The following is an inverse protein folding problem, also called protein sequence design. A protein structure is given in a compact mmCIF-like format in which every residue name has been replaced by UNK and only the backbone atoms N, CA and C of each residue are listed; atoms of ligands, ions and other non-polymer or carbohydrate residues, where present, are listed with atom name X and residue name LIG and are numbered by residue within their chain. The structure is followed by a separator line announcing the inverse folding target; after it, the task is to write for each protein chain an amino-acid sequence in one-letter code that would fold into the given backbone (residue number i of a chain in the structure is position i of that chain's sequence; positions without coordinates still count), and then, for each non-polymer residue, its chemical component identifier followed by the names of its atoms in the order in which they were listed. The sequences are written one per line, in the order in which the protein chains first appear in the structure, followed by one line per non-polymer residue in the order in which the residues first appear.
data_IF_566364505789
#
_entry.id   IF_566364505789
#
_cell.length_a   1.000
_cell.length_b   1.000
_cell.length_c   1.000
_cell.angle_alpha   90.00
_cell.angle_beta   90.00
_cell.angle_gamma   90.00
#
_symmetry.space_group_name_H-M   'P 1'
#
loop_
_entity.id
_entity.type
_entity.pdbx_description
1 polymer ?
#
# COMPACT_ATOMS: atom_id res chain seq x y z
N UNK A 1 0.07 20.85 -7.55
CA UNK A 1 1.20 19.88 -7.19
C UNK A 1 0.77 18.27 -6.85
N UNK A 2 1.67 17.59 -7.22
CA UNK A 2 1.01 15.91 -7.11
C UNK A 2 1.52 15.34 -5.66
N UNK A 3 0.69 14.35 -5.06
CA UNK A 3 0.54 13.49 -3.87
C UNK A 3 0.74 12.15 -4.55
N UNK A 4 1.95 11.42 -4.56
CA UNK A 4 1.96 10.12 -5.00
C UNK A 4 1.98 8.88 -3.79
N UNK A 5 0.77 8.54 -4.26
CA UNK A 5 1.03 7.38 -2.73
C UNK A 5 0.86 5.88 -3.15
N UNK A 6 1.37 4.79 -2.49
CA UNK A 6 1.96 3.67 -2.76
C UNK A 6 0.31 3.24 -1.86
N UNK A 7 0.04 1.90 -1.89
CA UNK A 7 -1.37 0.92 -1.60
C UNK A 7 -1.63 0.71 -0.76
N UNK A 8 -0.55 -0.28 -0.76
CA UNK A 8 -0.61 -1.77 0.39
C UNK A 8 0.38 -0.81 1.45
N UNK A 9 -0.27 -0.77 3.12
CA UNK A 9 0.88 -0.79 4.08
C UNK A 9 0.58 0.74 4.32
N UNK A 10 -0.02 1.83 3.32
CA UNK A 10 0.36 3.12 3.13
C UNK A 10 -1.28 3.43 3.27
N UNK A 11 -1.75 3.58 1.93
CA UNK A 11 -3.45 4.06 2.31
C UNK A 11 -4.29 3.03 2.84
N UNK A 12 -4.28 1.45 2.81
CA UNK A 12 -5.09 0.21 3.19
C UNK A 12 -3.88 -0.15 4.10
N UNK A 13 -4.67 -1.11 5.28
CA UNK A 13 -3.53 -1.38 6.03
C UNK A 13 -3.52 -3.10 5.88
N UNK A 14 -2.60 -3.62 4.90
CA UNK A 14 -2.74 -4.83 4.33
C UNK A 14 -1.70 -5.81 5.62
N UNK A 15 -1.17 -5.50 6.28
CA UNK A 15 -0.29 -6.00 7.48
C UNK A 15 -1.28 -6.53 8.40
N UNK A 16 -2.87 -5.59 9.04
CA UNK A 16 -3.39 -6.05 9.81
C UNK A 16 -4.56 -6.89 8.94
N UNK A 17 -4.67 -6.46 7.61
CA UNK A 17 -5.68 -7.51 7.04
C UNK A 17 -5.46 -9.15 6.74
N UNK A 18 -4.42 -8.98 6.35
CA UNK A 18 -3.41 -10.66 6.44
C UNK A 18 -3.45 -11.11 7.73
N UNK A 19 -3.48 -10.50 8.47
CA UNK A 19 -3.05 -11.35 10.30
C UNK A 19 -4.81 -11.65 10.44
N UNK A 20 -5.81 -10.92 10.35
CA UNK A 20 -7.14 -10.75 10.33
C UNK A 20 -7.37 -12.10 9.85
N UNK A 21 -7.04 -12.57 8.13
CA UNK A 21 -7.32 -13.48 7.71
C UNK A 21 -6.70 -15.01 8.12
N UNK A 22 -5.70 -14.65 8.21
CA UNK A 22 -4.79 -16.31 9.44
C UNK A 22 -6.15 -16.41 10.35
N UNK A 23 -6.07 -15.67 11.27
CA UNK A 23 -7.01 -15.80 12.37
C UNK A 23 -7.80 -16.51 12.25
N UNK A 24 -8.93 -15.92 10.81
CA UNK A 24 -10.17 -16.53 10.56
C UNK A 24 -9.75 -18.38 10.44
N UNK A 25 -8.69 -18.10 9.63
CA UNK A 25 -8.44 -19.57 9.04
C UNK A 25 -7.71 -20.50 9.78
N UNK A 26 -6.90 -20.17 10.94
CA UNK A 26 -6.72 -20.49 12.03
C UNK A 26 -7.81 -21.37 12.89
N UNK A 27 -9.11 -20.27 12.83
CA UNK A 27 -10.20 -20.85 14.03
C UNK A 27 -11.06 -21.74 13.70
N UNK A 28 -11.17 -21.63 11.88
CA UNK A 28 -12.30 -21.97 10.51
C UNK A 28 -11.64 -23.87 11.10
N UNK A 29 -10.39 -23.96 10.71
CA UNK A 29 -9.65 -24.82 10.58
C UNK A 29 -9.29 -25.67 11.87
N UNK A 30 -9.31 -25.46 13.03
CA UNK A 30 -8.94 -25.45 14.57
C UNK A 30 -7.45 -25.93 14.33
N UNK A 31 -6.51 -25.23 14.23
CA UNK A 31 -5.00 -25.42 13.91
C UNK A 31 -4.65 -24.19 15.30
N UNK A 32 -3.31 -24.81 15.12
CA UNK A 32 -2.61 -23.78 16.32
C UNK A 32 -2.88 -22.36 16.38
N UNK A 33 -2.52 -21.47 17.18
CA UNK A 33 -2.62 -20.15 17.18
C UNK A 33 -0.95 -19.90 16.41
N UNK A 34 0.16 -20.65 16.78
CA UNK A 34 1.02 -20.31 16.40
C UNK A 34 1.05 -20.14 14.69
N UNK A 35 0.14 -21.17 14.17
CA UNK A 35 -0.09 -21.04 12.63
C UNK A 35 -0.19 -19.27 12.27
N UNK A 36 -0.98 -18.68 12.86
CA UNK A 36 -1.17 -17.13 12.48
C UNK A 36 0.14 -16.78 11.93
N UNK A 37 1.50 -16.68 12.96
CA UNK A 37 2.46 -15.99 12.74
C UNK A 37 2.79 -16.51 11.33
N UNK A 38 3.00 -17.65 11.50
CA UNK A 38 3.47 -18.41 10.16
C UNK A 38 2.85 -18.28 8.89
N UNK A 39 1.94 -18.23 8.96
CA UNK A 39 0.73 -17.69 7.51
C UNK A 39 1.37 -16.41 7.33
N UNK A 40 1.37 -15.58 8.32
CA UNK A 40 2.06 -14.20 7.77
C UNK A 40 3.56 -14.20 7.61
N UNK A 41 4.18 -14.80 7.75
CA UNK A 41 5.52 -14.98 7.42
C UNK A 41 5.86 -15.86 5.94
N UNK A 42 5.11 -16.58 6.02
CA UNK A 42 4.82 -17.22 4.36
C UNK A 42 4.51 -15.89 3.22
N UNK A 43 3.81 -14.72 4.01
CA UNK A 43 3.09 -13.84 2.82
C UNK A 43 4.13 -12.98 2.60
N UNK A 44 5.65 -12.74 3.28
CA UNK A 44 6.41 -12.01 3.22
C UNK A 44 5.93 -10.50 2.34
N UNK A 45 4.98 -9.69 3.47
CA UNK A 45 4.47 -8.57 3.07
C UNK A 45 4.02 -8.74 1.49
N UNK A 46 3.52 -9.61 1.37
CA UNK A 46 2.72 -9.31 -0.20
C UNK A 46 3.41 -9.77 -1.34
N UNK A 47 4.98 -10.23 -1.07
CA UNK A 47 5.80 -10.32 -1.38
C UNK A 47 5.79 -12.14 -2.43
N UNK A 48 4.73 -12.71 -1.79
CA UNK A 48 4.57 -14.10 -1.95
C UNK A 48 3.94 -14.19 -3.09
N UNK A 49 4.24 -14.70 -4.01
CA UNK A 49 3.30 -15.03 -5.74
C UNK A 49 1.80 -15.85 -4.75
N UNK A 50 0.75 -15.50 -5.24
CA UNK A 50 -0.69 -15.64 -5.13
C UNK A 50 -0.54 -17.33 -4.59
N UNK A 51 -0.30 -18.29 -5.43
CA UNK A 51 -0.76 -19.88 -5.98
C UNK A 51 0.85 -20.15 -4.47
N UNK A 52 1.72 -20.09 -4.77
CA UNK A 52 2.79 -20.51 -3.67
C UNK A 52 2.45 -19.77 -2.35
N UNK A 53 1.86 -18.54 -1.90
CA UNK A 53 1.89 -18.91 -0.55
C UNK A 53 0.44 -19.45 -0.42
N UNK A 54 -0.66 -19.81 -1.15
CA UNK A 54 -2.22 -20.56 -0.99
C UNK A 54 -1.14 -22.27 -0.44
N UNK A 55 -0.37 -22.55 -1.52
CA UNK A 55 0.05 -23.88 -1.22
C UNK A 55 1.00 -24.23 0.15
N UNK A 56 1.90 -23.45 0.63
CA UNK A 56 2.60 -23.31 1.77
C UNK A 56 1.35 -23.41 2.89
N UNK A 57 0.81 -22.32 2.75
CA UNK A 57 -0.19 -22.11 4.53
C UNK A 57 -1.10 -23.88 4.07
N UNK A 58 -1.60 -23.81 2.70
CA UNK A 58 -2.30 -25.52 2.72
C UNK A 58 -1.74 -27.28 3.25
N UNK A 59 -0.21 -26.62 3.39
CA UNK A 59 0.73 -27.35 3.97
C UNK A 59 0.98 -28.07 5.50
N UNK A 60 0.62 -26.40 5.97
CA UNK A 60 0.69 -26.31 7.68
C UNK A 60 -0.16 -27.14 8.67
N UNK A 61 0.01 -28.08 9.60
CA UNK A 61 -0.44 -29.22 10.21
C UNK A 61 -1.61 -28.37 10.81
N UNK A 62 -2.52 -29.23 10.14
CA UNK A 62 -4.12 -28.83 11.14
C UNK A 62 -5.08 -28.54 9.67
N UNK A 63 -4.15 -28.11 8.87
CA UNK A 63 -5.45 -27.84 7.64
C UNK A 63 -6.31 -29.08 6.81
N UNK A 64 -7.26 -28.97 6.39
CA UNK A 64 -8.49 -29.84 6.25
C UNK A 64 -9.13 -29.78 4.81
N UNK A 65 -9.11 -28.08 4.68
CA UNK A 65 -9.66 -27.38 3.08
C UNK A 65 -8.29 -28.34 1.86
N UNK A 66 -8.82 -28.80 1.00
CA UNK A 66 -8.19 -28.84 -0.58
C UNK A 66 -7.20 -27.77 -0.53
N UNK A 67 -6.51 -27.74 -1.76
CA UNK A 67 -6.13 -26.53 -2.12
C UNK A 67 -7.00 -25.82 -2.89
N UNK A 68 -7.82 -26.24 -3.74
CA UNK A 68 -9.34 -25.24 -4.26
C UNK A 68 -10.30 -24.79 -3.63
N UNK A 69 -10.41 -25.38 -1.93
CA UNK A 69 -11.33 -24.43 -1.11
C UNK A 69 -10.03 -23.81 -0.44
N UNK A 70 -9.03 -23.94 0.24
CA UNK A 70 -8.61 -22.74 0.34
C UNK A 70 -8.57 -21.73 -0.63
N UNK A 71 -8.22 -21.74 -1.92
CA UNK A 71 -7.90 -20.53 -3.02
C UNK A 71 -9.49 -19.91 -2.89
N UNK A 72 -10.67 -20.88 -3.32
CA UNK A 72 -12.19 -20.61 -3.45
C UNK A 72 -12.83 -19.22 -1.88
N UNK A 73 -11.74 -19.92 -0.80
CA UNK A 73 -12.17 -19.21 0.70
C UNK A 73 -11.43 -18.25 0.63
N UNK A 74 -10.17 -17.74 0.48
CA UNK A 74 -8.96 -17.00 0.13
C UNK A 74 -10.01 -15.97 -0.83
N UNK A 75 -10.06 -16.23 -1.62
CA UNK A 75 -10.73 -15.33 -3.10
C UNK A 75 -11.91 -14.54 -2.05
N UNK A 76 -13.07 -15.24 -1.64
CA UNK A 76 -14.27 -14.33 -0.91
C UNK A 76 -14.39 -14.11 0.41
N UNK A 77 -12.96 -14.03 1.16
CA UNK A 77 -12.76 -13.92 2.74
C UNK A 77 -11.77 -12.60 2.53
N UNK A 78 -10.67 -12.66 1.79
CA UNK A 78 -9.59 -11.81 2.00
C UNK A 78 -9.38 -10.16 1.96
N UNK A 79 -10.72 -9.70 1.28
CA UNK A 79 -11.08 -8.46 1.08
C UNK A 79 -11.57 -8.16 2.03
N UNK A 80 -12.68 -8.53 2.94
CA UNK A 80 -13.62 -8.24 4.16
C UNK A 80 -12.63 -8.26 5.08
N UNK A 81 -11.17 -8.92 5.23
CA UNK A 81 -10.59 -8.42 6.62
C UNK A 81 -9.25 -7.07 6.61
N UNK A 82 -9.82 -6.30 5.05
CA UNK A 82 -9.50 -4.88 5.38
C UNK A 82 -10.30 -4.25 6.39
N UNK A 83 -9.80 -3.18 6.98
CA UNK A 83 -10.79 -2.42 8.04
C UNK A 83 -11.36 -0.91 7.04
N UNK A 84 -11.88 -0.10 7.79
CA UNK A 84 -12.20 1.16 7.30
C UNK A 84 -11.13 1.94 7.27
N UNK A 85 -10.65 2.42 6.40
CA UNK A 85 -9.49 3.24 6.35
C UNK A 85 -9.59 5.06 6.50
N UNK A 86 -10.24 5.49 7.74
CA UNK A 86 -10.62 6.89 8.12
C UNK A 86 -9.43 7.91 7.99
N UNK A 87 -8.48 7.82 8.49
CA UNK A 87 -7.40 8.30 8.36
C UNK A 87 -6.91 8.37 6.40
N UNK A 88 -7.15 7.74 5.87
CA UNK A 88 -6.62 7.92 4.30
C UNK A 88 -7.69 8.40 3.93
N UNK A 89 -9.19 8.42 4.25
CA UNK A 89 -9.67 9.01 3.57
C UNK A 89 -10.03 10.20 4.08
N UNK A 90 -9.84 10.95 5.56
CA UNK A 90 -9.57 12.38 5.64
C UNK A 90 -7.89 13.01 5.08
N UNK A 91 -7.11 12.07 5.06
CA UNK A 91 -5.48 12.98 4.00
C UNK A 91 -6.20 12.89 2.72
N UNK A 92 -6.33 12.31 1.96
CA UNK A 92 -6.90 12.49 0.80
C UNK A 92 -7.64 13.23 0.58
N UNK A 93 -8.97 13.35 1.33
CA UNK A 93 -9.80 14.78 1.59
C UNK A 93 -9.37 15.76 1.21
N UNK A 94 -8.30 16.10 2.18
CA UNK A 94 -7.33 17.28 2.82
C UNK A 94 -6.91 17.98 1.75
N UNK A 95 -6.42 17.03 1.07
CA UNK A 95 -4.97 17.10 -0.12
C UNK A 95 -6.11 18.27 -1.19
N UNK A 96 -7.32 16.93 -1.35
CA UNK A 96 -8.16 17.95 -2.78
C UNK A 96 -8.94 19.10 -2.01
N UNK A 97 -9.01 19.43 -1.04
CA UNK A 97 -9.64 20.70 -0.58
C UNK A 97 -8.40 21.42 -1.00
N UNK A 98 -7.01 21.25 -0.92
CA UNK A 98 -6.21 22.07 -1.28
C UNK A 98 -5.63 21.78 -2.86
N UNK A 99 -6.28 21.63 -3.71
CA UNK A 99 -6.30 21.41 -5.03
C UNK A 99 -4.86 20.30 -5.24
N UNK A 100 -4.63 19.71 -4.59
CA UNK A 100 -3.80 18.67 -4.98
C UNK A 100 -4.45 17.92 -5.65
N UNK A 101 -3.35 17.22 -6.74
CA UNK A 101 -3.66 15.95 -7.26
C UNK A 101 -3.28 14.40 -7.26
N UNK A 102 -3.97 14.21 -7.19
CA UNK A 102 -3.92 12.70 -6.26
C UNK A 102 -3.55 11.04 -7.04
N UNK A 103 -2.25 10.66 -7.08
CA UNK A 103 -2.19 9.08 -7.91
C UNK A 103 -1.52 8.23 -6.68
N UNK A 104 -1.83 7.03 -7.61
CA UNK A 104 -1.46 5.83 -6.56
C UNK A 104 -1.01 5.33 -7.23
N UNK A 105 0.37 4.57 -7.00
CA UNK A 105 1.53 3.88 -7.87
C UNK A 105 1.27 2.31 -6.69
N UNK A 106 1.38 1.32 -7.43
CA UNK A 106 1.19 0.10 -6.63
C UNK A 106 2.15 -1.17 -7.12
N UNK A 107 2.85 -1.75 -6.82
CA UNK A 107 3.73 -3.19 -7.75
C UNK A 107 2.51 -4.15 -7.53
N UNK A 108 1.07 -4.34 -7.01
CA UNK A 108 0.14 -4.76 -7.10
C UNK A 108 -0.65 -5.45 -8.15
N UNK A 109 -1.46 -6.38 -8.27
CA UNK A 109 -2.74 -6.70 -9.65
C UNK A 109 -3.47 -5.81 -9.82
N UNK A 110 -3.57 -5.50 -11.11
CA UNK A 110 -5.04 -4.39 -11.07
C UNK A 110 -6.37 -4.97 -10.52
N UNK A 111 -6.92 -6.11 -10.66
CA UNK A 111 -7.76 -6.53 -10.49
C UNK A 111 -8.00 -6.37 -8.47
N UNK A 112 -6.86 -6.95 -7.59
CA UNK A 112 -7.18 -6.58 -6.40
C UNK A 112 -6.67 -5.48 -6.18
N UNK A 113 -6.24 -4.24 -6.42
CA UNK A 113 -5.77 -2.76 -7.00
C UNK A 113 -7.41 -2.29 -6.41
N UNK A 114 -8.35 -2.46 -7.59
CA UNK A 114 -9.43 -2.19 -7.91
C UNK A 114 -10.48 -2.28 -6.89
N UNK A 115 -11.00 -3.88 -6.46
CA UNK A 115 -11.22 -4.10 -5.32
C UNK A 115 -10.77 -3.46 -3.92
N UNK A 116 -9.61 -3.50 -3.49
CA UNK A 116 -8.99 -2.78 -2.42
C UNK A 116 -9.91 -1.28 -2.02
N UNK A 117 -9.26 -0.43 -3.55
CA UNK A 117 -9.93 1.10 -3.08
C UNK A 117 -10.94 1.31 -3.12
N UNK A 118 -11.93 0.14 -4.13
CA UNK A 118 -13.35 0.36 -3.62
C UNK A 118 -13.99 -0.05 -2.34
N UNK A 119 -13.27 -0.74 -1.97
CA UNK A 119 -13.60 -1.56 -0.59
C UNK A 119 -13.37 -0.41 0.55
N UNK A 120 -12.15 0.32 0.45
CA UNK A 120 -11.94 1.35 1.53
C UNK A 120 -12.70 2.68 1.48
N UNK A 121 -12.79 2.88 0.44
CA UNK A 121 -13.56 3.65 0.17
C UNK A 121 -13.10 5.33 -0.30
N UNK A 122 -11.95 4.52 -0.85
CA UNK A 122 -11.05 5.41 -1.47
C UNK A 122 -11.07 5.98 -3.56
N UNK A 123 -11.57 5.06 -3.97
CA UNK A 123 -11.04 5.32 -5.21
C UNK A 123 -12.05 6.33 -6.03
N UNK A 124 -12.95 7.21 -5.31
CA UNK A 124 -13.39 8.75 -5.46
C UNK A 124 -12.21 9.65 -5.53
N UNK A 125 -11.97 9.44 -4.67
CA UNK A 125 -10.72 10.32 -4.13
C UNK A 125 -9.24 10.52 -4.78
N UNK A 126 -9.28 9.69 -5.36
CA UNK A 126 -7.61 9.64 -6.33
C UNK A 126 -8.03 10.28 -8.02
N UNK A 127 -6.57 10.62 -8.35
CA UNK A 127 -7.69 11.17 -9.91
C UNK A 127 -6.47 10.54 -10.55
N UNK A 128 -5.80 9.41 -10.58
CA UNK A 128 -4.92 8.19 -11.36
C UNK A 128 -4.81 7.05 -10.50
N UNK A 129 -4.65 5.94 -10.98
CA UNK A 129 -4.27 4.71 -10.63
C UNK A 129 -3.36 4.55 -11.74
N UNK A 130 -1.52 3.75 -11.24
CA UNK A 130 -0.95 2.98 -12.03
C UNK A 130 -0.33 1.72 -11.44
N UNK A 131 -0.77 0.74 -11.42
CA UNK A 131 -0.42 -0.77 -11.44
C UNK A 131 0.67 -1.18 -12.03
N UNK A 132 1.84 -1.75 -11.50
CA UNK A 132 3.29 -1.86 -12.08
C UNK A 132 2.89 -3.01 -13.64
N UNK A 133 1.41 -4.13 -13.37
CA UNK A 133 1.44 -5.40 -13.99
C UNK A 133 0.52 -4.21 -15.49
N UNK A 134 -0.09 -3.42 -14.98
CA UNK A 134 -0.67 -2.64 -15.99
C UNK A 134 0.37 -1.79 -17.18
N UNK A 135 1.10 -1.06 -16.31
CA UNK A 135 2.39 -0.31 -16.56
C UNK A 135 3.57 -0.77 -17.21
N UNK A 136 3.49 -1.91 -16.87
CA UNK A 136 4.77 -3.00 -17.58
C UNK A 136 6.06 -2.72 -17.04
N UNK A 137 5.80 -2.02 -15.39
CA UNK A 137 7.17 -1.49 -15.06
C UNK A 137 6.91 -1.44 -13.74
N UNK A 138 7.65 -1.92 -12.26
CA UNK A 138 7.23 -1.77 -11.23
C UNK A 138 8.29 -0.52 -10.69
N UNK A 139 7.54 0.00 -9.37
CA UNK A 139 8.19 0.54 -8.38
C UNK A 139 9.83 -0.42 -8.34
N UNK A 140 10.67 0.74 -8.31
CA UNK A 140 11.16 1.96 -7.84
C UNK A 140 11.95 2.59 -9.56
N UNK A 141 11.28 1.67 -11.22
CA UNK A 141 11.30 2.42 -12.12
C UNK A 141 10.69 3.23 -12.31
N UNK A 142 11.61 4.61 -12.10
CA UNK A 142 11.13 5.91 -13.25
C UNK A 142 9.78 6.01 -13.46
N UNK A 143 9.56 5.14 -14.84
CA UNK A 143 8.78 4.76 -15.58
C UNK A 143 7.27 5.23 -14.85
N UNK A 144 6.84 4.27 -13.98
CA UNK A 144 5.84 4.77 -13.11
C UNK A 144 5.24 5.69 -12.86
N UNK A 145 6.00 6.62 -12.07
CA UNK A 145 6.01 7.50 -11.63
C UNK A 145 5.72 9.01 -12.61
N UNK A 146 6.57 8.79 -13.77
CA UNK A 146 5.89 9.72 -15.02
C UNK A 146 4.83 9.30 -15.33
N UNK A 147 4.35 7.77 -15.56
CA UNK A 147 3.13 7.65 -16.14
C UNK A 147 1.60 8.14 -15.20
N UNK A 148 1.92 8.09 -13.78
CA UNK A 148 1.15 8.34 -12.70
C UNK A 148 0.88 10.27 -12.87
N UNK A 149 1.78 10.56 -13.14
CA UNK A 149 1.86 11.93 -13.05
C UNK A 149 1.20 12.71 -14.58
N UNK A 150 1.68 12.01 -16.08
CA UNK A 150 1.12 11.93 -16.76
C UNK A 150 -0.54 11.44 -16.87
N UNK A 151 -1.26 10.38 -15.96
CA UNK A 151 -2.63 10.54 -16.00
C UNK A 151 -3.01 11.09 -15.04
N UNK A 152 -3.10 12.45 -13.96
CA UNK A 152 -3.23 13.35 -13.37
C UNK A 152 -2.88 14.40 -13.92
N UNK A 153 -2.38 14.10 -15.37
CA UNK A 153 -2.60 15.74 -16.15
C UNK A 153 -1.60 16.91 -15.65
N UNK A 154 -0.85 16.43 -14.77
CA UNK A 154 0.22 17.31 -14.04
C UNK A 154 1.65 16.89 -14.65
N UNK A 155 2.94 17.68 -14.28
CA UNK A 155 4.11 17.72 -14.02
C UNK A 155 4.59 16.77 -13.00
N UNK A 156 5.59 15.72 -13.17
CA UNK A 156 5.85 15.44 -12.31
C UNK A 156 6.92 15.95 -11.10
N UNK A 157 5.96 16.45 -9.85
CA UNK A 157 6.75 17.40 -9.39
C UNK A 157 5.53 17.42 -7.92
N UNK A 158 6.26 16.89 -6.61
CA UNK A 158 5.86 16.84 -5.76
C UNK A 158 6.27 15.75 -4.50
N UNK A 159 5.54 14.94 -3.97
CA UNK A 159 6.05 14.19 -3.05
C UNK A 159 5.25 12.47 -3.57
N UNK A 160 5.87 11.38 -3.02
CA UNK A 160 5.46 10.34 -2.78
C UNK A 160 5.67 10.25 -1.27
N UNK A 161 4.44 9.56 -1.14
CA UNK A 161 3.95 9.18 0.39
C UNK A 161 4.08 7.56 0.42
N UNK A 162 4.88 6.43 1.18
CA UNK A 162 4.75 5.01 0.85
C UNK A 162 5.56 4.68 2.22
N UNK A 163 5.61 3.39 2.43
CA UNK A 163 6.19 2.67 3.58
C UNK A 163 7.29 1.59 3.22
N UNK A 164 7.71 1.40 2.24
CA UNK A 164 8.70 0.87 1.16
C UNK A 164 10.26 1.61 1.56
N UNK A 165 10.71 1.53 2.07
CA UNK A 165 12.10 1.94 1.69
C UNK A 165 12.70 2.15 0.20
N UNK A 166 13.04 1.19 -0.43
CA UNK A 166 13.45 0.92 -1.97
C UNK A 166 12.74 1.18 -3.05
N UNK A 167 11.10 0.96 -2.49
CA UNK A 167 10.41 1.01 -3.88
C UNK A 167 9.81 2.45 -4.02
N UNK A 168 9.00 2.63 -2.86
CA UNK A 168 8.87 4.43 -2.66
C UNK A 168 9.39 5.46 -2.33
N UNK A 169 10.67 5.31 -1.06
CA UNK A 169 11.43 6.12 -0.53
C UNK A 169 12.14 6.68 -2.13
N UNK A 170 12.83 5.52 -1.93
CA UNK A 170 14.42 5.56 -3.03
C UNK A 170 13.60 5.73 -4.60
N UNK A 171 12.84 5.00 -5.26
CA UNK A 171 12.27 5.42 -6.59
C UNK A 171 11.32 7.10 -6.28
N UNK A 172 11.16 7.29 -5.71
CA UNK A 172 9.87 8.22 -5.44
C UNK A 172 11.01 9.65 -5.50
N UNK A 173 12.50 9.69 -4.67
CA UNK A 173 13.75 10.01 -5.14
C UNK A 173 14.45 10.55 -6.63
N UNK A 174 14.86 9.09 -6.84
CA UNK A 174 15.44 9.30 -8.18
C UNK A 174 14.37 9.56 -9.09
N UNK A 175 13.20 9.66 -9.09
CA UNK A 175 12.26 10.05 -10.17
C UNK A 175 12.25 11.70 -9.92
N UNK A 176 13.05 12.39 -8.76
CA UNK A 176 12.81 13.98 -8.62
C UNK A 176 11.41 14.42 -7.86
N UNK A 177 11.23 13.07 -7.25
CA UNK A 177 9.98 13.68 -5.63
C UNK A 177 10.19 13.89 -4.62
N UNK A 178 9.77 14.96 -3.78
CA UNK A 178 10.19 14.53 -2.31
C UNK A 178 9.27 13.41 -1.55
N UNK A 179 10.00 12.83 -0.32
CA UNK A 179 9.54 11.80 -0.11
C UNK A 179 8.92 11.55 1.11
N UNK A 180 7.87 11.24 1.75
CA UNK A 180 7.12 10.84 2.65
C UNK A 180 7.45 9.56 3.28
N UNK A 181 8.06 9.17 3.93
CA UNK A 181 8.37 7.38 4.81
C UNK A 181 7.04 7.37 5.97
N UNK A 182 6.47 6.35 5.90
CA UNK A 182 5.44 6.13 6.81
C UNK A 182 6.23 5.24 7.55
N UNK A 183 6.60 4.88 8.61
CA UNK A 183 7.77 4.44 10.11
C UNK A 183 6.82 2.52 10.09
N UNK A 184 5.30 2.63 10.05
CA UNK A 184 4.79 1.57 10.82
C UNK A 184 5.42 0.32 11.86
N UNK A 185 5.76 1.32 12.61
CA UNK A 185 6.84 1.23 13.55
C UNK A 185 8.11 0.80 13.54
N UNK A 186 8.99 0.70 12.55
CA UNK A 186 10.13 0.81 12.12
C UNK A 186 11.15 2.12 12.25
N UNK A 187 11.82 2.12 12.22
CA UNK A 187 13.42 2.49 11.98
C UNK A 187 13.74 2.74 10.53
N UNK A 188 14.18 4.10 10.49
CA UNK A 188 15.48 3.79 8.82
C UNK A 188 16.53 3.09 9.05
N UNK A 189 16.66 2.20 8.10
CA UNK A 189 17.82 1.23 8.34
C UNK A 189 18.84 1.87 7.23
N UNK A 190 18.92 2.97 6.47
CA UNK A 190 19.88 3.59 5.64
C UNK A 190 20.36 2.93 4.21
N UNK A 191 19.22 1.74 4.17
CA UNK A 191 19.63 1.33 2.69
C UNK A 191 19.61 1.97 1.00
N UNK A 192 18.49 3.08 1.73
CA UNK A 192 18.53 4.10 0.51
C UNK A 192 18.39 5.50 1.24
N UNK A 193 18.69 6.93 0.27
CA UNK A 193 19.03 7.77 1.09
C UNK A 193 17.55 8.37 1.88
N UNK A 194 17.75 9.32 2.97
CA UNK A 194 16.66 9.02 4.32
C UNK A 194 15.93 10.04 3.65
N UNK A 195 14.03 9.84 3.75
CA UNK A 195 13.09 10.49 3.73
C UNK A 195 13.05 11.96 3.93
N UNK A 196 12.70 12.83 2.89
CA UNK A 196 12.50 14.30 3.58
C UNK A 196 11.39 14.52 4.74
N UNK A 197 10.21 13.22 4.88
CA UNK A 197 9.83 13.18 6.18
C UNK A 197 9.46 12.02 6.34
N UNK A 198 9.53 11.65 7.98
CA UNK A 198 9.10 10.68 8.61
C UNK A 198 7.58 11.20 9.19
N UNK A 199 6.52 9.88 9.17
CA UNK A 199 5.75 10.25 9.75
C UNK A 199 5.22 8.54 10.20
N UNK A 200 4.02 8.52 11.34
CA UNK A 200 3.30 7.47 12.08
C UNK A 200 2.27 6.95 11.28
N UNK A 201 1.51 8.27 10.72
CA UNK A 201 0.47 8.01 10.29
C UNK A 201 0.24 8.44 8.33
N UNK A 202 -0.23 8.07 7.57
CA UNK A 202 -0.71 8.87 6.45
C UNK A 202 -1.35 10.56 6.29
N UNK A 203 -2.56 10.41 7.75
CA UNK A 203 -2.68 12.17 7.73
C UNK A 203 -1.66 12.86 8.81
N UNK A 204 -1.19 12.05 9.34
CA UNK A 204 0.31 13.10 9.92
C UNK A 204 1.47 13.54 8.99
N UNK A 205 1.52 12.58 7.67
CA UNK A 205 2.37 13.21 6.17
C UNK A 205 1.78 14.32 5.86
N UNK A 206 0.58 13.79 5.60
CA UNK A 206 -0.27 14.94 4.82
C UNK A 206 0.01 16.39 5.42
N UNK A 207 -0.57 16.49 6.62
CA UNK A 207 -0.23 17.20 7.55
C UNK A 207 1.31 18.10 6.85
N UNK A 208 1.93 17.16 7.54
CA UNK A 208 3.29 18.18 7.75
C UNK A 208 3.67 18.45 5.92
N UNK A 209 3.28 17.95 4.96
CA UNK A 209 3.32 18.47 3.80
C UNK A 209 3.21 19.76 3.28
N UNK A 210 1.19 19.38 3.68
CA UNK A 210 0.79 21.45 3.60
C UNK A 210 1.50 21.73 4.27
N UNK A 211 1.58 22.05 5.52
CA UNK A 211 2.48 23.14 6.37
C UNK A 211 3.33 23.42 5.68
N UNK A 212 4.51 22.58 5.16
CA UNK A 212 5.62 22.69 4.54
C UNK A 212 5.48 23.50 3.12
N UNK A 213 4.64 23.16 2.55
CA UNK A 213 4.15 24.10 0.82
C UNK A 213 3.99 25.29 1.48
N UNK A 214 3.11 25.08 2.55
CA UNK A 214 2.32 26.82 2.79
C UNK A 214 3.65 27.58 2.92
N UNK A 215 4.57 27.13 3.90
CA UNK A 215 5.87 28.00 3.96
C UNK A 215 6.70 28.38 2.69
N UNK A 216 6.57 27.37 1.68
CA UNK A 216 7.46 28.03 0.52
C UNK A 216 6.56 29.10 -0.78
N UNK A 217 5.64 29.09 -0.45
CA UNK A 217 4.41 30.31 -0.99
C UNK A 217 4.11 31.61 -0.42
N UNK A 218 4.79 31.58 0.90
CA UNK A 218 4.67 33.12 1.43
C UNK A 218 5.79 34.34 1.18
N UNK A 219 6.46 33.88 0.26
CA UNK A 219 7.90 34.87 -0.07
C UNK A 219 7.38 35.32 -1.47
#
# INVERSE_FOLDING_TARGET
MLAVFDLDDTLVDRSSAIRRWAQLLVGREGMSADAIGAIVGIDRDGAAPRDEFLAVVHSLPGMRMTVTELRNWYAGSYLSCYGVEDESIRALTTLRAARWKIGVVTNGSQERTTEKLTHAGLAPLIDALCVAAEVGVPKPDRRIFDEVARRCGVELSGWMIGDAPVEDIGGGAQAGLRTAWLRRGRRWDGEVPPPDIEADSVLEAVATILNADQRINTW
#
